data_IF_648523701531
#
_entry.id   IF_648523701531
#
_cell.length_a   1.000
_cell.length_b   1.000
_cell.length_c   1.000
_cell.angle_alpha   90.00
_cell.angle_beta   90.00
_cell.angle_gamma   90.00
#
_symmetry.space_group_name_H-M   'P 1'
#
loop_
_entity.id
_entity.type
_entity.pdbx_description
1 polymer ?
#
# COMPACT_ATOMS: atom_id res chain seq x y z
N UNK A 1 -24.22 10.00 -24.50
CA UNK A 1 -23.44 8.98 -24.75
C UNK A 1 -23.99 8.01 -24.28
N UNK A 2 -23.51 6.73 -24.87
CA UNK A 2 -24.35 5.16 -24.48
C UNK A 2 -23.63 4.82 -23.30
N UNK A 3 -24.22 4.38 -22.36
CA UNK A 3 -23.71 4.02 -21.09
C UNK A 3 -22.85 2.40 -21.28
N UNK A 4 -23.34 1.60 -22.24
CA UNK A 4 -22.35 0.49 -22.66
C UNK A 4 -20.86 1.05 -22.52
N UNK A 5 -20.17 2.37 -23.36
CA UNK A 5 -18.87 2.68 -23.37
C UNK A 5 -18.05 3.23 -22.15
N UNK A 6 -19.71 3.74 -20.66
CA UNK A 6 -18.77 4.25 -19.18
C UNK A 6 -18.79 2.84 -18.73
N UNK A 7 -19.43 1.97 -18.71
CA UNK A 7 -18.99 0.63 -18.23
C UNK A 7 -18.18 -0.15 -18.64
N UNK A 8 -17.18 0.25 -20.11
CA UNK A 8 -15.91 -0.66 -20.36
C UNK A 8 -15.42 -0.19 -19.85
N UNK A 9 -15.12 1.76 -19.73
CA UNK A 9 -13.91 2.36 -19.67
C UNK A 9 -14.11 1.80 -17.78
N UNK A 10 -15.08 1.87 -17.01
CA UNK A 10 -14.62 1.37 -15.86
C UNK A 10 -14.60 0.11 -15.31
N UNK A 11 -14.81 -0.98 -16.19
CA UNK A 11 -14.32 -2.32 -16.15
C UNK A 11 -12.71 -2.52 -16.11
N UNK A 12 -12.06 -1.47 -17.44
CA UNK A 12 -10.41 -0.96 -17.57
C UNK A 12 -10.02 -0.19 -16.36
N UNK A 13 -10.89 0.61 -15.14
CA UNK A 13 -9.80 1.32 -14.40
C UNK A 13 -10.41 0.35 -13.51
N UNK A 14 -11.40 -0.58 -13.14
CA UNK A 14 -10.87 -1.75 -11.49
C UNK A 14 -9.78 -2.69 -12.22
N UNK A 15 -9.66 -3.17 -13.25
CA UNK A 15 -8.12 -3.96 -13.23
C UNK A 15 -7.10 -2.97 -13.56
N UNK A 16 -7.16 -1.89 -13.93
CA UNK A 16 -6.11 -1.00 -14.08
C UNK A 16 -5.45 -0.81 -12.06
N UNK A 17 -6.54 -0.32 -11.34
CA UNK A 17 -6.36 -0.39 -9.86
C UNK A 17 -5.92 -1.61 -9.12
N UNK A 18 -6.37 -2.93 -9.51
CA UNK A 18 -6.24 -4.25 -9.11
C UNK A 18 -4.65 -4.38 -8.95
N UNK A 19 -4.55 -4.09 -10.35
CA UNK A 19 -3.08 -4.51 -10.75
C UNK A 19 -1.86 -3.74 -9.90
N UNK A 20 -2.41 -2.21 -10.04
CA UNK A 20 -1.72 -0.76 -9.31
C UNK A 20 -0.97 -1.81 -8.11
N UNK A 21 -1.93 -2.39 -7.21
CA UNK A 21 -2.15 -2.13 -5.67
C UNK A 21 -1.26 -3.64 -5.58
N UNK A 22 -1.52 -4.33 -6.62
CA UNK A 22 -0.54 -5.71 -6.63
C UNK A 22 0.91 -5.31 -6.77
N UNK A 23 1.15 -4.62 -7.32
CA UNK A 23 2.56 -4.14 -7.75
C UNK A 23 2.91 -3.31 -6.68
N UNK A 24 2.21 -2.64 -6.01
CA UNK A 24 3.05 -1.42 -5.07
C UNK A 24 2.92 -2.73 -4.07
N UNK A 25 1.94 -3.41 -3.19
CA UNK A 25 2.50 -4.14 -2.20
C UNK A 25 3.67 -4.64 -2.64
N UNK A 26 4.13 -5.46 -3.48
CA UNK A 26 4.99 -6.35 -3.78
C UNK A 26 6.15 -5.55 -3.70
N UNK A 27 6.18 -4.27 -4.24
CA UNK A 27 6.78 -3.61 -4.08
C UNK A 27 7.77 -3.26 -2.32
N UNK A 28 6.46 -2.69 -1.67
CA UNK A 28 6.89 -2.19 -0.47
C UNK A 28 7.08 -3.21 0.29
N UNK A 29 6.62 -4.61 0.15
CA UNK A 29 7.08 -5.57 1.24
C UNK A 29 8.93 -6.17 0.66
N UNK A 30 8.96 -6.00 -0.23
CA UNK A 30 10.64 -5.71 -0.54
C UNK A 30 11.59 -5.19 -0.16
N UNK A 31 10.92 -3.61 0.09
CA UNK A 31 11.88 -2.85 0.88
C UNK A 31 11.69 -2.63 2.06
N UNK A 32 10.05 -2.88 2.75
CA UNK A 32 10.15 -3.22 4.09
C UNK A 32 10.84 -4.12 4.95
N UNK A 33 11.00 -5.00 3.96
CA UNK A 33 12.10 -6.96 3.82
C UNK A 33 13.52 -6.38 4.23
N UNK A 34 13.67 -5.38 4.15
CA UNK A 34 15.34 -5.00 3.48
C UNK A 34 15.56 -3.79 4.96
N UNK A 35 14.61 -2.88 4.72
CA UNK A 35 14.60 -1.97 6.39
C UNK A 35 14.65 -2.95 7.75
N UNK A 36 13.73 -4.23 7.43
CA UNK A 36 13.61 -4.81 8.46
C UNK A 36 15.18 -5.82 9.27
N UNK A 37 16.08 -5.72 8.20
CA UNK A 37 17.29 -6.34 8.21
C UNK A 37 17.63 -5.51 8.76
N UNK A 38 18.00 -4.16 8.29
CA UNK A 38 18.97 -3.36 8.70
C UNK A 38 18.45 -2.27 10.24
N UNK A 39 16.96 -3.05 10.90
CA UNK A 39 17.09 -3.08 12.34
C UNK A 39 16.16 -2.04 12.30
N UNK A 40 15.97 -0.89 11.51
CA UNK A 40 14.99 0.36 11.22
C UNK A 40 13.61 0.54 11.72
N UNK A 41 12.89 -1.20 11.80
CA UNK A 41 11.81 -1.12 11.71
C UNK A 41 11.62 -1.09 13.67
N UNK A 42 10.58 -0.89 13.85
CA UNK A 42 9.83 -0.97 15.60
C UNK A 42 9.34 -2.59 15.34
N UNK A 43 9.87 -3.40 16.54
CA UNK A 43 10.32 -4.58 16.24
C UNK A 43 10.26 -5.42 15.21
N UNK A 44 11.52 -4.92 14.87
CA UNK A 44 12.42 -5.77 13.47
C UNK A 44 12.69 -7.51 14.02
N UNK A 45 12.67 -8.00 15.33
CA UNK A 45 12.50 -9.57 15.52
C UNK A 45 11.57 -10.58 15.05
N UNK A 46 10.38 -9.69 14.67
CA UNK A 46 8.89 -10.18 14.87
C UNK A 46 9.06 -9.64 12.83
N UNK A 47 9.39 -9.40 12.67
CA UNK A 47 9.46 -9.33 11.12
C UNK A 47 10.80 -9.47 10.34
N UNK A 48 11.87 -10.22 10.88
CA UNK A 48 12.97 -10.93 9.99
C UNK A 48 12.41 -12.28 10.28
N UNK A 49 11.42 -12.94 10.76
CA UNK A 49 11.03 -14.00 10.29
C UNK A 49 10.48 -14.61 8.89
N UNK A 50 11.38 -14.68 8.27
CA UNK A 50 11.08 -16.08 6.97
C UNK A 50 10.75 -16.49 7.15
N UNK A 51 9.65 -16.86 6.18
CA UNK A 51 8.94 -18.53 5.90
C UNK A 51 9.62 -19.43 5.15
N UNK A 52 10.46 -20.66 6.12
CA UNK A 52 11.69 -21.27 5.53
C UNK A 52 11.23 -21.80 3.81
N UNK A 53 10.04 -22.32 3.96
CA UNK A 53 9.24 -22.94 2.61
C UNK A 53 9.28 -22.16 1.55
N UNK A 54 8.70 -20.46 1.52
CA UNK A 54 8.29 -19.69 0.44
C UNK A 54 9.60 -18.66 0.35
N UNK A 55 10.63 -18.88 1.60
CA UNK A 55 11.09 -17.05 1.02
C UNK A 55 10.57 -16.27 1.12
N UNK A 56 9.22 -15.92 1.49
CA UNK A 56 8.09 -14.79 1.43
C UNK A 56 8.18 -14.06 2.68
N UNK A 57 8.40 -12.48 3.09
CA UNK A 57 8.16 -11.99 4.52
C UNK A 57 6.55 -11.90 4.48
N UNK A 58 5.83 -13.43 4.80
CA UNK A 58 4.42 -13.37 5.16
C UNK A 58 4.27 -12.34 5.99
N UNK A 59 4.51 -11.93 7.33
CA UNK A 59 4.33 -11.12 8.20
C UNK A 59 4.28 -9.62 7.96
N UNK A 60 5.58 -9.32 6.63
CA UNK A 60 5.64 -8.26 6.13
C UNK A 60 4.59 -7.67 5.28
N UNK A 61 4.10 -8.79 4.74
CA UNK A 61 2.76 -8.67 3.39
C UNK A 61 1.89 -8.43 4.21
N UNK A 62 1.45 -9.38 5.52
CA UNK A 62 0.51 -9.17 5.69
C UNK A 62 0.17 -7.38 6.36
N UNK A 63 1.54 -7.24 7.15
CA UNK A 63 1.77 -5.71 7.99
C UNK A 63 1.06 -4.35 6.94
N UNK A 64 1.79 -4.67 5.56
CA UNK A 64 1.75 -3.66 4.58
C UNK A 64 0.00 -3.84 3.74
N UNK A 65 -0.69 -4.72 4.15
CA UNK A 65 -1.93 -5.31 3.86
C UNK A 65 -2.89 -4.55 4.91
N UNK A 66 -2.67 -5.04 6.03
CA UNK A 66 -3.13 -4.24 7.35
C UNK A 66 -3.01 -2.73 7.28
N UNK A 67 -2.07 -1.86 7.05
CA UNK A 67 -1.96 -0.67 6.53
C UNK A 67 -2.83 -0.25 5.63
N UNK A 68 -2.53 -0.83 5.19
CA UNK A 68 -3.60 -0.29 3.32
C UNK A 68 -4.82 -0.02 3.11
N UNK A 69 -5.28 -1.49 4.41
CA UNK A 69 -6.55 -1.51 4.51
C UNK A 69 -6.94 -0.18 6.01
N UNK A 70 -6.26 -0.18 6.69
CA UNK A 70 -6.68 0.74 7.26
C UNK A 70 -6.55 2.86 7.25
N UNK A 71 -5.34 2.87 6.39
CA UNK A 71 -5.81 4.10 5.93
C UNK A 71 -7.16 4.83 5.31
N UNK A 72 -7.40 3.76 4.28
CA UNK A 72 -8.99 4.31 3.85
C UNK A 72 -10.17 4.16 4.93
N UNK A 73 -10.12 3.71 6.37
CA UNK A 73 -10.85 2.93 7.05
C UNK A 73 -11.75 4.87 7.66
N UNK A 74 -11.44 5.44 7.57
CA UNK A 74 -12.36 6.93 7.79
C UNK A 74 -13.00 7.55 6.62
N UNK A 75 -13.01 6.83 5.53
CA UNK A 75 -13.52 6.89 4.39
C UNK A 75 -15.04 6.40 4.43
N UNK A 76 -14.91 5.49 5.13
CA UNK A 76 -16.17 4.76 5.65
C UNK A 76 -17.31 5.42 6.43
N UNK A 77 -16.72 6.56 7.78
CA UNK A 77 -17.28 7.22 8.51
C UNK A 77 -17.62 8.31 7.98
N UNK A 78 -16.79 9.17 6.96
CA UNK A 78 -16.77 10.51 7.10
C UNK A 78 -16.84 10.74 5.70
N UNK A 79 -17.60 9.62 4.72
CA UNK A 79 -17.70 10.11 3.48
C UNK A 79 -16.79 10.28 2.50
N UNK A 80 -16.99 11.60 2.29
CA UNK A 80 -16.17 12.30 0.70
C UNK A 80 -15.47 13.14 1.35
N UNK A 81 -15.23 13.08 2.84
CA UNK A 81 -14.31 14.47 3.74
C UNK A 81 -13.33 13.15 4.14
N UNK A 82 -13.45 11.94 4.56
CA UNK A 82 -12.82 11.22 5.19
C UNK A 82 -11.88 10.26 3.62
N UNK A 83 -12.73 10.85 2.35
CA UNK A 83 -11.94 9.59 1.26
C UNK A 83 -10.35 10.81 0.78
N UNK A 84 -11.33 12.11 0.89
CA UNK A 84 -10.11 13.67 0.76
C UNK A 84 -8.51 13.40 1.82
N UNK A 85 -9.44 13.06 3.26
CA UNK A 85 -8.39 13.18 4.18
C UNK A 85 -7.16 12.37 3.69
N UNK A 86 -7.53 10.72 3.70
CA UNK A 86 -6.90 9.14 3.45
C UNK A 86 -6.00 9.79 2.09
N UNK A 87 -6.49 10.35 0.69
CA UNK A 87 -5.86 10.54 -0.36
C UNK A 87 -4.18 11.83 -0.08
N UNK A 88 -4.84 12.63 0.75
CA UNK A 88 -4.24 13.85 1.47
C UNK A 88 -3.07 12.94 1.91
N UNK A 89 -3.18 12.25 2.96
CA UNK A 89 -1.95 11.50 3.91
C UNK A 89 -1.05 10.84 2.72
N UNK A 90 -1.79 10.02 2.08
CA UNK A 90 -1.11 8.87 1.15
C UNK A 90 0.18 10.02 0.11
N UNK A 91 -0.65 11.43 -0.65
CA UNK A 91 0.33 11.98 -1.22
C UNK A 91 1.43 13.07 -0.69
N UNK A 92 1.37 13.30 0.68
CA UNK A 92 2.34 13.66 1.77
C UNK A 92 3.25 12.70 2.27
N UNK A 93 2.71 11.51 2.35
CA UNK A 93 3.55 10.75 3.07
C UNK A 93 4.61 10.05 1.56
N UNK A 94 3.77 9.82 0.53
CA UNK A 94 4.76 9.70 -1.20
C UNK A 94 6.04 11.21 -1.62
N UNK A 95 5.45 12.02 -0.89
CA UNK A 95 6.34 13.56 -0.83
C UNK A 95 7.39 13.46 -0.04
N UNK A 96 7.16 13.42 0.99
CA UNK A 96 8.21 13.06 1.99
C UNK A 96 9.72 11.62 1.60
N UNK A 97 8.81 10.85 1.34
CA UNK A 97 9.42 9.50 0.95
C UNK A 97 10.56 10.20 -0.61
N UNK A 98 10.02 10.85 -1.78
CA UNK A 98 10.88 11.72 -2.73
C UNK A 98 11.63 12.62 -2.22
N UNK A 99 11.78 12.99 -1.20
CA UNK A 99 12.72 13.88 -0.33
C UNK A 99 14.15 13.35 0.11
N UNK A 100 13.55 12.63 1.38
CA UNK A 100 14.59 11.73 1.47
C UNK A 100 15.74 10.88 1.06
N UNK A 101 15.78 10.78 -0.25
CA UNK A 101 17.19 10.52 -0.83
C UNK A 101 17.91 12.14 -1.64
N UNK A 102 16.90 13.05 -1.56
CA UNK A 102 17.35 14.39 -2.18
C UNK A 102 18.58 15.07 -1.06
N UNK A 103 18.27 14.72 0.32
CA UNK A 103 19.10 15.38 1.62
C UNK A 103 20.03 14.32 1.85
#
# INVERSE_FOLDING_TARGET
MSTHWAEILLFVAVVAQVFCTIASTTSASRMMFAFSRDGAVPGHNLWKRVSKTDRIPIYTVWAIVVLAFVTPLPAWWYGYVGYAASTAVAVIGLYIAFMLPII
#
